data_IF_258699317021
#
_entry.id   IF_258699317021
#
_cell.length_a   1.000
_cell.length_b   1.000
_cell.length_c   1.000
_cell.angle_alpha   90.00
_cell.angle_beta   90.00
_cell.angle_gamma   90.00
#
_symmetry.space_group_name_H-M   'P 1'
#
loop_
_entity.id
_entity.type
_entity.pdbx_description
1 polymer ?
#
# COMPACT_ATOMS: atom_id res chain seq x y z
N UNK A 1 38.36 11.80 -25.92
CA UNK A 1 38.18 11.55 -27.69
C UNK A 1 39.79 12.27 -27.86
N UNK A 2 40.09 12.13 -29.24
CA UNK A 2 41.24 12.90 -29.80
C UNK A 2 40.85 13.89 -30.90
N UNK A 3 40.83 14.99 -31.26
CA UNK A 3 41.23 15.93 -32.55
C UNK A 3 40.89 15.27 -33.76
N UNK A 4 40.39 14.67 -34.83
CA UNK A 4 40.92 14.12 -36.03
C UNK A 4 41.67 15.37 -36.97
N UNK A 5 41.53 16.67 -36.65
CA UNK A 5 42.35 17.80 -37.32
C UNK A 5 43.78 18.13 -36.70
N UNK A 6 44.32 18.26 -35.30
CA UNK A 6 45.12 18.26 -35.06
C UNK A 6 45.85 16.93 -34.01
N UNK A 7 45.18 16.19 -33.36
CA UNK A 7 45.83 14.92 -32.72
C UNK A 7 45.76 15.36 -30.92
N UNK A 8 45.09 16.15 -30.81
CA UNK A 8 45.03 16.86 -29.79
C UNK A 8 43.92 16.20 -28.79
N UNK A 9 44.19 16.09 -27.29
CA UNK A 9 43.53 15.11 -26.42
C UNK A 9 42.31 16.55 -26.21
N UNK A 10 40.83 16.07 -26.22
CA UNK A 10 39.95 16.66 -25.98
C UNK A 10 39.40 15.69 -24.59
N UNK A 11 38.94 17.19 -23.56
CA UNK A 11 38.68 16.90 -22.61
C UNK A 11 37.04 17.22 -22.51
N UNK A 12 35.97 16.02 -22.50
CA UNK A 12 34.85 16.05 -22.39
C UNK A 12 34.12 16.54 -23.40
N UNK A 13 32.68 16.91 -23.84
CA UNK A 13 32.38 17.01 -25.04
C UNK A 13 32.00 18.53 -25.04
N UNK A 14 33.14 18.83 -26.48
CA UNK A 14 32.69 20.22 -26.80
C UNK A 14 32.80 19.98 -28.24
N UNK A 15 31.84 20.76 -28.48
CA UNK A 15 31.53 21.11 -30.15
C UNK A 15 33.00 21.42 -30.96
N UNK A 16 33.56 21.91 -30.44
CA UNK A 16 34.78 22.59 -30.89
C UNK A 16 35.99 21.87 -30.10
N UNK A 17 36.91 21.69 -31.11
CA UNK A 17 38.65 21.46 -29.99
C UNK A 17 39.14 23.18 -29.46
N UNK A 18 39.31 23.12 -28.72
CA UNK A 18 39.86 24.31 -27.92
C UNK A 18 41.32 24.05 -28.33
N UNK A 19 42.02 23.40 -28.72
CA UNK A 19 43.51 23.92 -29.19
C UNK A 19 43.47 24.37 -30.80
N UNK A 20 42.62 23.94 -31.59
CA UNK A 20 42.85 24.34 -32.98
C UNK A 20 41.05 24.99 -33.47
N UNK A 21 39.97 24.99 -32.89
CA UNK A 21 38.79 25.45 -33.00
C UNK A 21 37.87 24.38 -33.98
N UNK A 22 38.90 23.51 -34.79
CA UNK A 22 38.43 22.75 -35.38
C UNK A 22 37.00 22.31 -34.76
N UNK A 23 35.57 21.92 -35.59
CA UNK A 23 34.55 21.02 -35.14
C UNK A 23 34.61 19.64 -35.06
N UNK A 24 34.34 18.91 -33.78
CA UNK A 24 34.33 17.49 -33.72
C UNK A 24 33.13 17.02 -34.01
N UNK A 25 33.61 15.92 -34.63
CA UNK A 25 32.29 15.33 -35.49
C UNK A 25 32.14 13.95 -34.63
N UNK A 26 32.65 13.36 -33.73
CA UNK A 26 32.80 12.10 -33.16
C UNK A 26 32.36 12.56 -31.81
N UNK A 27 31.41 13.49 -31.39
CA UNK A 27 30.64 13.92 -29.79
C UNK A 27 29.79 13.06 -29.34
N UNK A 28 31.12 11.99 -28.52
CA UNK A 28 29.59 11.15 -27.82
C UNK A 28 29.07 12.13 -26.71
N UNK A 29 28.15 12.08 -26.61
CA UNK A 29 27.53 13.10 -25.09
C UNK A 29 27.31 12.26 -24.02
N UNK A 30 27.55 10.68 -23.88
CA UNK A 30 27.68 9.72 -23.33
C UNK A 30 29.25 10.80 -22.04
N UNK A 31 30.19 10.81 -23.20
CA UNK A 31 31.92 11.53 -22.40
C UNK A 31 31.55 12.69 -21.94
N UNK A 32 30.47 13.61 -22.31
CA UNK A 32 30.29 14.75 -21.76
C UNK A 32 29.73 14.80 -20.27
N UNK A 33 28.93 13.60 -20.01
CA UNK A 33 28.69 13.24 -18.81
C UNK A 33 29.80 12.52 -18.39
N UNK A 34 31.16 13.51 -18.18
CA UNK A 34 31.86 12.99 -17.29
C UNK A 34 31.16 12.33 -15.26
N UNK A 35 31.44 11.28 -15.67
CA UNK A 35 30.57 10.61 -13.90
C UNK A 35 31.62 11.03 -13.14
N UNK A 36 31.74 12.73 -12.52
CA UNK A 36 32.41 13.02 -11.56
C UNK A 36 32.36 12.27 -10.50
N UNK A 37 33.76 10.89 -10.09
CA UNK A 37 33.46 9.97 -9.31
C UNK A 37 32.75 10.27 -7.62
N UNK A 38 31.58 9.53 -7.39
CA UNK A 38 31.35 10.64 -6.33
C UNK A 38 31.90 10.31 -5.39
N UNK A 39 31.60 11.90 -4.55
CA UNK A 39 33.31 11.89 -3.49
C UNK A 39 32.45 10.38 -2.76
N UNK A 40 33.53 10.16 -1.99
CA UNK A 40 33.41 8.57 -1.56
C UNK A 40 32.49 8.80 0.03
N UNK A 41 32.04 10.03 0.54
CA UNK A 41 30.82 10.32 1.14
C UNK A 41 29.46 10.33 0.66
N UNK A 42 29.54 11.28 -0.14
CA UNK A 42 27.86 10.70 -0.92
C UNK A 42 27.60 9.50 -1.16
N UNK A 43 28.82 8.48 -1.59
CA UNK A 43 28.38 6.98 -1.69
C UNK A 43 28.00 6.15 -0.55
N UNK A 44 28.85 6.82 0.76
CA UNK A 44 28.88 6.51 2.21
C UNK A 44 26.95 6.54 2.93
N UNK A 45 26.82 7.97 2.37
CA UNK A 45 25.10 8.55 2.48
C UNK A 45 24.16 7.68 1.97
N UNK A 46 24.49 7.82 0.70
CA UNK A 46 23.66 7.06 -0.39
C UNK A 46 23.04 4.93 0.01
N UNK A 47 24.44 4.95 0.79
CA UNK A 47 24.32 3.20 0.74
C UNK A 47 23.48 3.13 2.52
N UNK A 48 23.64 4.38 3.36
CA UNK A 48 22.83 4.64 4.42
C UNK A 48 21.25 4.36 3.77
N UNK A 49 21.17 5.69 3.05
CA UNK A 49 19.77 5.47 3.17
C UNK A 49 19.16 4.71 2.28
N UNK A 50 19.44 4.10 1.60
CA UNK A 50 19.25 2.74 0.88
C UNK A 50 18.64 1.87 1.94
N UNK A 51 19.31 1.37 3.18
CA UNK A 51 19.26 0.37 4.02
C UNK A 51 18.31 0.85 5.10
N UNK A 52 18.20 2.81 5.52
CA UNK A 52 17.39 2.95 6.20
C UNK A 52 15.77 2.93 5.44
N UNK A 53 15.21 2.73 4.06
CA UNK A 53 14.26 2.83 3.22
C UNK A 53 14.21 1.39 3.17
N UNK A 54 15.20 0.66 3.17
CA UNK A 54 14.62 -0.62 3.05
C UNK A 54 14.32 -1.18 4.62
N UNK A 55 14.69 -0.91 5.80
CA UNK A 55 14.49 -1.06 7.13
C UNK A 55 12.77 -0.32 7.28
N UNK A 56 12.50 0.43 6.99
CA UNK A 56 11.22 1.22 6.76
C UNK A 56 10.14 0.57 6.02
N UNK A 57 10.39 0.11 5.09
CA UNK A 57 9.71 -1.03 4.01
C UNK A 57 9.18 -2.48 4.66
N UNK A 58 10.59 -3.19 4.97
CA UNK A 58 10.35 -4.20 5.87
C UNK A 58 9.39 -4.08 7.37
N UNK A 59 9.83 -3.16 7.84
CA UNK A 59 8.77 -2.78 9.07
C UNK A 59 7.54 -2.45 8.94
N UNK A 60 6.87 -1.73 7.62
CA UNK A 60 5.63 -1.55 7.22
C UNK A 60 5.12 -2.97 6.41
N UNK A 61 5.94 -3.50 6.16
CA UNK A 61 5.26 -4.79 5.50
C UNK A 61 5.11 -5.67 6.91
N UNK A 62 5.67 -5.93 7.62
CA UNK A 62 5.26 -6.60 8.69
C UNK A 62 4.52 -6.28 9.53
N UNK A 63 3.91 -4.88 9.64
CA UNK A 63 2.84 -4.53 10.64
C UNK A 63 1.38 -4.99 9.64
N UNK A 64 1.68 -4.33 8.13
CA UNK A 64 1.08 -5.17 7.24
C UNK A 64 0.20 -6.22 7.37
N UNK A 65 1.17 -7.26 7.45
CA UNK A 65 1.30 -8.66 7.12
C UNK A 65 0.46 -9.20 8.97
N UNK A 66 0.76 -8.26 9.62
CA UNK A 66 0.01 -8.97 10.95
C UNK A 66 -1.12 -8.21 11.24
N UNK A 67 -1.64 -7.05 10.41
CA UNK A 67 -3.23 -6.79 10.60
C UNK A 67 -3.80 -7.34 9.85
N UNK A 68 -3.19 -8.06 8.54
CA UNK A 68 -3.88 -9.13 7.55
C UNK A 68 -4.35 -10.18 8.18
N UNK A 69 -3.29 -10.63 8.79
CA UNK A 69 -3.32 -12.17 9.72
C UNK A 69 -4.53 -12.16 10.94
N UNK A 70 -4.39 -10.98 11.24
CA UNK A 70 -5.64 -10.02 12.57
C UNK A 70 -6.94 -10.69 12.09
N UNK A 71 -6.91 -9.98 10.89
CA UNK A 71 -8.76 -9.86 10.12
C UNK A 71 -8.76 -11.17 9.58
N UNK A 72 -8.13 -11.96 9.07
CA UNK A 72 -8.23 -13.22 8.55
C UNK A 72 -8.94 -14.24 9.42
N UNK A 73 -7.98 -13.87 10.90
CA UNK A 73 -8.85 -15.02 12.04
C UNK A 73 -10.21 -14.81 12.08
N UNK A 74 -10.99 -14.05 11.90
CA UNK A 74 -11.72 -13.28 12.04
C UNK A 74 -12.79 -13.57 11.06
N UNK A 75 -12.00 -14.38 9.99
CA UNK A 75 -13.23 -15.17 8.76
C UNK A 75 -13.70 -16.44 9.22
N UNK A 76 -13.19 -17.40 9.79
CA UNK A 76 -13.27 -18.75 10.67
C UNK A 76 -14.18 -18.68 11.27
N UNK A 77 -14.53 -17.18 11.99
CA UNK A 77 -15.48 -17.52 13.05
C UNK A 77 -16.91 -18.00 12.11
N UNK A 78 -17.13 -19.02 11.86
CA UNK A 78 -18.56 -19.77 11.51
C UNK A 78 -19.81 -18.73 13.06
N UNK A 79 -20.27 -18.69 12.39
CA UNK A 79 -21.90 -18.18 13.17
C UNK A 79 -22.16 -19.29 13.97
N UNK A 80 -21.19 -19.51 14.93
CA UNK A 80 -21.47 -20.82 15.74
C UNK A 80 -23.57 -20.56 16.72
N UNK A 81 -23.99 -21.15 16.33
CA UNK A 81 -25.65 -21.56 17.02
C UNK A 81 -26.19 -20.56 17.80
N UNK A 82 -26.74 -19.73 17.36
CA UNK A 82 -28.19 -19.67 18.20
C UNK A 82 -28.04 -19.60 19.26
N UNK A 83 -28.09 -18.94 20.46
CA UNK A 83 -28.21 -18.73 21.55
C UNK A 83 -29.32 -19.79 21.83
N UNK A 84 -28.92 -20.96 22.93
CA UNK A 84 -29.68 -21.78 23.02
C UNK A 84 -30.59 -21.35 24.18
N UNK A 85 -30.47 -20.05 24.81
CA UNK A 85 -31.75 -19.44 25.49
C UNK A 85 -32.78 -18.84 24.87
N UNK A 86 -33.04 -18.99 23.61
CA UNK A 86 -34.28 -18.89 22.47
C UNK A 86 -35.40 -19.93 22.68
N UNK A 87 -34.89 -20.83 22.63
CA UNK A 87 -35.45 -22.78 22.18
C UNK A 87 -36.31 -23.27 23.55
N UNK A 88 -35.57 -22.55 24.95
CA UNK A 88 -36.40 -22.92 26.00
C UNK A 88 -37.89 -21.95 26.08
N UNK A 89 -38.35 -20.74 25.68
CA UNK A 89 -39.14 -20.00 25.49
C UNK A 89 -40.87 -20.47 24.57
N UNK A 90 -40.66 -21.64 23.29
CA UNK A 90 -41.19 -21.75 22.17
C UNK A 90 -42.37 -23.25 22.99
N UNK A 91 -41.64 -23.81 24.53
CA UNK A 91 -41.69 -25.38 24.13
C UNK A 91 -42.45 -25.48 25.64
N UNK A 92 -43.59 -24.45 25.79
CA UNK A 92 -44.73 -24.54 27.15
C UNK A 92 -46.31 -24.79 26.09
N UNK A 93 -46.43 -25.57 25.87
CA UNK A 93 -48.02 -25.80 25.73
C UNK A 93 -48.96 -25.34 26.33
N UNK A 94 -49.88 -24.48 25.44
CA UNK A 94 -51.06 -23.98 26.06
C UNK A 94 -52.28 -25.16 26.38
N UNK A 95 -52.57 -24.77 27.97
CA UNK A 95 -54.11 -25.71 27.77
C UNK A 95 -55.20 -24.71 27.57
N UNK A 96 -56.20 -25.33 26.65
CA UNK A 96 -57.30 -24.74 26.04
C UNK A 96 -58.03 -24.50 27.33
N UNK A 97 -59.23 -23.41 27.01
CA UNK A 97 -60.74 -23.60 27.62
C UNK A 97 -61.26 -22.00 27.54
N UNK A 98 -62.23 -22.26 27.22
CA UNK A 98 -63.31 -22.29 27.26
C UNK A 98 -63.80 -21.92 28.20
N UNK A 99 -65.00 -20.83 28.30
CA UNK A 99 -66.65 -20.79 27.43
C UNK A 99 -67.19 -19.68 28.30
N UNK A 100 -67.99 -19.05 27.50
CA UNK A 100 -69.50 -18.26 27.88
C UNK A 100 -69.64 -16.69 27.86
N UNK A 101 -70.17 -16.49 27.02
CA UNK A 101 -70.84 -15.10 26.72
C UNK A 101 -72.38 -15.94 27.35
N UNK A 102 -73.27 -14.63 26.93
CA UNK A 102 -73.49 -13.42 26.75
C UNK A 102 -74.28 -12.58 27.27
N UNK A 103 -75.02 -11.70 27.51
CA UNK A 103 -75.92 -10.49 26.87
C UNK A 103 -76.11 -9.43 26.99
N UNK A 104 -76.52 -8.60 26.39
CA UNK A 104 -77.07 -6.79 25.85
C UNK A 104 -78.06 -7.09 27.07
N UNK A 105 -78.89 -5.93 26.94
CA UNK A 105 -79.15 -4.73 25.92
C UNK A 105 -79.32 -3.64 26.26
N UNK A 106 -79.32 -2.61 24.98
CA UNK A 106 -80.22 -1.43 25.04
C UNK A 106 -80.10 -0.53 25.92
N UNK A 107 -79.99 0.85 24.58
CA UNK A 107 -80.65 1.94 25.17
C UNK A 107 -81.58 2.73 25.94
N UNK A 108 -81.05 4.33 25.95
CA UNK A 108 -81.99 5.58 25.57
C UNK A 108 -82.02 6.29 26.49
N UNK A 109 -81.39 7.58 26.20
CA UNK A 109 -81.86 8.96 26.34
C UNK A 109 -81.40 9.70 27.59
N UNK A 110 -80.94 11.01 27.58
CA UNK A 110 -81.54 12.59 26.78
C UNK A 110 -80.60 13.12 26.85
#
# INVERSE_FOLDING_TARGET
MKCARCGHRVAGASWYCAHCGAAITDLNVADSGRRLPLPPLLRGSLWLAATALLLVALTALAIGLRRRAAVGDGATALPDTRSRADLVALATPAPVGSSAGPTGPMAAAS
#
